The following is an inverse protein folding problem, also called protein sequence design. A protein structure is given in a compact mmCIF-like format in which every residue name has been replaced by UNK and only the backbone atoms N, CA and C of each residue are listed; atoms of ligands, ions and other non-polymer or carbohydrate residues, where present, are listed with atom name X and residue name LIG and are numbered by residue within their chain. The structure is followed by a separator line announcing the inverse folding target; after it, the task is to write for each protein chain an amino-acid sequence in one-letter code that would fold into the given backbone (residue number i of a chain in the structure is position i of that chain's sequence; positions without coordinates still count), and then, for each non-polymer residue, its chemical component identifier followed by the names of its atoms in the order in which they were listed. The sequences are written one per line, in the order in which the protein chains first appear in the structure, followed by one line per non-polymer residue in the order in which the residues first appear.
data_IF_758848524469
#
_entry.id   IF_758848524469
#
_cell.length_a   1.000
_cell.length_b   1.000
_cell.length_c   1.000
_cell.angle_alpha   90.00
_cell.angle_beta   90.00
_cell.angle_gamma   90.00
#
_symmetry.space_group_name_H-M   'P 1'
#
loop_
_entity.id
_entity.type
_entity.pdbx_description
1 polymer ?
#
# COMPACT_ATOMS: atom_id res chain seq x y z
N UNK A 1 -0.85 -9.27 14.83
CA UNK A 1 -0.53 -8.62 13.48
C UNK A 1 0.36 -7.42 13.36
N UNK A 2 -0.38 -6.90 14.33
CA UNK A 2 0.52 -5.69 14.60
C UNK A 2 1.99 -5.32 15.43
N UNK A 3 2.56 -6.43 15.53
CA UNK A 3 3.99 -5.98 16.12
C UNK A 3 4.98 -6.90 15.26
N UNK A 4 3.93 -8.09 14.27
CA UNK A 4 5.22 -8.39 13.32
C UNK A 4 4.99 -7.62 12.16
N UNK A 5 4.11 -7.05 11.88
CA UNK A 5 4.02 -5.63 10.92
C UNK A 5 5.29 -4.40 10.97
N UNK A 6 5.61 -4.37 12.60
CA UNK A 6 6.42 -3.14 12.88
C UNK A 6 8.41 -3.79 12.90
N UNK A 7 7.99 -5.15 13.21
CA UNK A 7 9.26 -5.80 12.93
C UNK A 7 9.74 -5.52 11.81
N UNK A 8 8.82 -6.61 10.14
CA UNK A 8 9.41 -5.82 9.23
C UNK A 8 9.38 -4.62 8.69
N UNK A 9 8.48 -3.56 9.04
CA UNK A 9 9.24 -1.95 8.71
C UNK A 9 10.73 -2.28 9.26
N UNK A 10 10.39 -2.10 10.56
CA UNK A 10 12.14 -2.01 10.97
C UNK A 10 13.45 -2.59 10.44
N UNK A 11 13.02 -3.93 9.82
CA UNK A 11 14.21 -4.52 9.53
C UNK A 11 14.59 -3.79 7.86
N UNK A 12 13.26 -3.43 7.43
CA UNK A 12 13.28 -2.71 6.01
C UNK A 12 14.11 -1.41 5.65
N UNK A 13 13.89 -0.46 7.53
CA UNK A 13 14.70 0.74 7.52
C UNK A 13 16.11 0.36 7.80
N UNK A 14 16.77 -1.15 8.70
CA UNK A 14 17.94 -1.51 8.69
C UNK A 14 18.68 -1.34 7.30
N UNK A 15 17.87 -2.18 6.49
CA UNK A 15 18.10 -2.61 4.79
C UNK A 15 18.20 -1.67 4.02
N UNK A 16 17.98 -0.43 4.26
CA UNK A 16 17.92 1.43 3.84
C UNK A 16 16.80 1.08 2.53
N UNK A 17 15.65 0.26 2.92
CA UNK A 17 14.60 -0.06 1.85
C UNK A 17 13.44 0.78 2.53
N UNK A 18 13.73 2.27 2.43
CA UNK A 18 12.83 3.15 3.19
C UNK A 18 11.38 3.33 2.39
N UNK A 19 11.24 3.25 0.96
CA UNK A 19 10.11 2.85 0.43
C UNK A 19 9.25 1.62 0.52
N UNK A 20 9.65 0.39 0.96
CA UNK A 20 8.73 -0.45 1.46
C UNK A 20 8.69 -0.43 2.66
N UNK A 21 9.40 0.18 3.42
CA UNK A 21 8.97 0.71 4.90
C UNK A 21 7.78 1.20 4.94
N UNK A 22 8.26 2.57 4.27
CA UNK A 22 6.73 3.12 3.93
C UNK A 22 5.35 2.61 3.76
N UNK A 23 5.45 1.85 2.91
CA UNK A 23 3.66 0.82 2.16
C UNK A 23 3.83 0.12 3.02
N UNK A 24 4.78 -0.88 4.06
CA UNK A 24 4.12 -1.74 5.34
C UNK A 24 3.56 -0.94 6.25
N UNK A 25 4.22 0.38 6.05
CA UNK A 25 3.45 0.77 7.80
C UNK A 25 2.40 1.44 7.22
N UNK A 26 2.26 2.25 5.98
CA UNK A 26 0.69 2.53 5.28
C UNK A 26 -0.04 1.76 5.31
N UNK A 27 -0.05 0.43 4.96
CA UNK A 27 -0.94 -0.73 5.02
C UNK A 27 -0.94 -1.10 6.52
N UNK A 28 -0.68 -1.26 7.60
CA UNK A 28 -0.61 -1.32 8.90
C UNK A 28 -1.70 -0.48 9.80
N UNK A 29 -1.40 0.92 8.39
CA UNK A 29 -3.15 1.82 9.26
C UNK A 29 -4.41 1.15 8.62
N UNK A 30 -3.47 1.47 7.49
CA UNK A 30 -4.97 1.35 6.61
C UNK A 30 -5.85 -0.17 7.28
N UNK A 31 -4.96 -1.35 7.31
CA UNK A 31 -5.39 -2.58 8.46
C UNK A 31 -6.29 -2.22 9.84
N UNK A 32 -5.34 -1.34 10.04
CA UNK A 32 -6.17 -1.09 11.67
C UNK A 32 -6.98 -0.06 11.56
N UNK A 33 -7.40 0.57 10.83
CA UNK A 33 -8.71 1.79 10.46
C UNK A 33 -9.72 0.32 10.01
N UNK A 34 -9.78 -0.77 8.89
CA UNK A 34 -10.32 -1.68 9.17
C UNK A 34 -10.72 -2.66 10.05
N UNK A 35 -9.85 -3.43 10.90
CA UNK A 35 -9.65 -4.28 12.27
C UNK A 35 -8.48 -3.74 13.12
N UNK A 36 -8.61 -3.46 14.20
CA UNK A 36 -7.66 -3.56 15.43
C UNK A 36 -6.75 -4.77 15.08
N UNK A 37 -5.10 -4.20 14.82
CA UNK A 37 -4.22 -5.39 14.45
C UNK A 37 -3.66 -5.65 15.66
N UNK A 38 -4.20 -5.10 16.53
CA UNK A 38 -3.99 -5.49 18.17
C UNK A 38 -4.35 -6.49 18.78
N UNK A 39 -5.44 -7.06 17.74
CA UNK A 39 -6.30 -8.19 18.65
C UNK A 39 -6.34 -9.15 17.08
N UNK A 40 -5.99 -8.92 16.08
CA UNK A 40 -5.49 -9.34 14.74
C UNK A 40 -4.66 -10.65 14.63
N UNK A 41 -4.40 -11.73 14.47
CA UNK A 41 -3.90 -12.65 14.12
C UNK A 41 -4.01 -13.61 12.78
N UNK A 42 -3.38 -14.27 12.30
CA UNK A 42 -2.86 -14.95 10.95
C UNK A 42 -3.81 -15.40 10.46
N UNK A 43 -4.82 -16.30 11.39
CA UNK A 43 -5.56 -17.74 11.10
C UNK A 43 -6.94 -16.71 10.95
N UNK A 44 -7.04 -15.84 11.14
CA UNK A 44 -8.69 -14.68 11.26
C UNK A 44 -8.57 -13.85 9.74
N UNK A 45 -7.14 -14.09 8.90
CA UNK A 45 -7.17 -13.61 7.30
C UNK A 45 -7.85 -14.90 6.64
N UNK A 46 -8.94 -15.35 6.20
CA UNK A 46 -9.37 -15.69 5.37
C UNK A 46 -9.89 -14.93 4.52
N UNK A 47 -10.73 -15.55 3.29
CA UNK A 47 -11.11 -14.97 2.33
C UNK A 47 -12.16 -14.30 1.89
N UNK A 48 -12.98 -14.36 3.35
CA UNK A 48 -14.45 -13.50 3.85
C UNK A 48 -13.71 -12.02 4.09
N UNK A 49 -12.72 -12.62 5.23
CA UNK A 49 -11.57 -10.84 5.95
C UNK A 49 -10.84 -10.17 4.24
N UNK A 50 -10.59 -10.79 3.69
CA UNK A 50 -10.34 -10.30 2.73
C UNK A 50 -10.85 -9.37 1.89
N UNK A 51 -11.80 -9.72 1.01
CA UNK A 51 -13.11 -9.27 0.44
C UNK A 51 -13.95 -8.17 0.90
N UNK A 52 -13.90 -8.30 3.16
CA UNK A 52 -14.72 -7.33 3.53
C UNK A 52 -13.59 -5.97 3.58
N UNK A 53 -12.26 -6.18 3.99
CA UNK A 53 -11.03 -5.18 3.24
C UNK A 53 -11.08 -4.58 2.15
N UNK A 54 -10.84 -5.31 1.09
CA UNK A 54 -11.66 -4.55 -0.14
C UNK A 54 -12.57 -3.90 0.09
N UNK A 55 -13.58 -4.03 0.42
CA UNK A 55 -14.91 -3.53 0.53
C UNK A 55 -15.02 -2.31 1.55
N UNK A 56 -14.24 -2.64 2.43
CA UNK A 56 -14.49 -0.93 3.71
C UNK A 56 -12.70 -0.23 2.78
N UNK A 57 -11.59 -0.29 1.74
CA UNK A 57 -10.75 -0.05 1.08
C UNK A 57 -11.69 1.00 -0.22
N UNK A 58 -12.40 0.28 -0.86
CA UNK A 58 -13.28 1.16 -2.03
C UNK A 58 -14.45 2.07 -1.03
N UNK A 59 -15.11 2.16 0.08
CA UNK A 59 -15.79 2.72 0.59
C UNK A 59 -14.64 4.04 0.88
N UNK A 60 -13.95 4.13 1.39
CA UNK A 60 -12.33 5.07 1.32
C UNK A 60 -12.17 5.80 0.80
N UNK A 61 -12.51 5.59 -0.79
CA UNK A 61 -12.46 6.12 -2.25
C UNK A 61 -10.83 5.52 -3.04
N UNK A 62 -10.73 4.78 -2.43
CA UNK A 62 -9.38 3.77 -2.76
C UNK A 62 -9.76 3.14 -4.39
N UNK A 63 -8.96 3.11 -5.32
CA UNK A 63 -9.23 2.64 -6.60
C UNK A 63 -8.45 1.24 -7.12
N UNK A 64 -8.67 0.38 -7.57
CA UNK A 64 -8.44 -1.06 -7.73
C UNK A 64 -6.88 -1.08 -7.77
N UNK A 65 -5.82 0.18 -8.48
CA UNK A 65 -4.66 0.10 -8.20
C UNK A 65 -4.48 -0.03 -6.87
N UNK A 66 -4.64 1.07 -6.30
CA UNK A 66 -4.58 1.16 -4.68
C UNK A 66 -4.97 0.01 -3.56
N UNK A 67 -5.50 -0.32 -4.28
CA UNK A 67 -6.19 -1.74 -3.56
C UNK A 67 -5.42 -2.96 -3.52
N UNK A 68 -5.04 -3.26 -4.77
CA UNK A 68 -4.34 -4.02 -5.71
C UNK A 68 -2.90 -4.14 -4.27
N UNK A 69 -2.36 -2.98 -4.57
CA UNK A 69 -1.13 -2.45 -3.74
C UNK A 69 -1.20 -2.90 -2.01
N UNK A 70 -2.09 -2.57 -1.60
CA UNK A 70 -2.64 -2.99 -0.25
C UNK A 70 -2.86 -4.70 -0.20
N UNK A 71 -3.17 -5.06 -1.10
CA UNK A 71 -3.48 -6.71 -1.06
C UNK A 71 -2.28 -7.48 -1.36
N UNK A 72 -1.84 -6.96 -2.12
CA UNK A 72 -0.01 -7.66 -2.60
C UNK A 72 0.79 -7.34 -1.16
N UNK A 73 0.64 -6.19 -0.40
CA UNK A 73 1.64 -6.04 1.22
C UNK A 73 0.90 -6.89 1.80
N UNK A 74 -0.20 -6.98 2.21
CA UNK A 74 -1.07 -8.08 3.05
C UNK A 74 -0.35 -9.61 2.66
N UNK A 75 -0.62 -9.71 1.57
CA UNK A 75 0.09 -11.27 0.88
C UNK A 75 1.73 -11.43 1.16
N UNK A 76 2.63 -10.15 0.87
CA UNK A 76 3.71 -10.61 0.76
C UNK A 76 4.24 -10.74 2.77
N UNK A 77 3.29 -9.66 3.35
CA UNK A 77 3.91 -10.08 4.74
C UNK A 77 3.00 -11.67 5.60
N UNK A 78 1.90 -11.96 4.81
CA UNK A 78 1.78 -13.66 5.34
C UNK A 78 2.70 -14.45 4.71
N UNK A 79 2.95 -14.27 3.58
CA UNK A 79 4.20 -15.33 2.63
C UNK A 79 5.59 -14.87 3.80
N UNK A 80 5.86 -13.90 4.56
CA UNK A 80 7.04 -13.64 5.12
C UNK A 80 6.70 -14.50 6.72
N UNK A 81 5.13 -14.57 7.01
CA UNK A 81 5.02 -14.85 8.36
C UNK A 81 5.32 -16.92 8.40
N UNK A 82 4.84 -17.09 7.16
CA UNK A 82 4.78 -19.03 6.43
C UNK A 82 6.66 -18.77 6.10
N UNK A 83 6.95 -18.52 5.85
CA UNK A 83 8.93 -18.39 5.65
C UNK A 83 9.19 -18.54 7.23
N UNK A 84 8.88 -17.54 8.49
CA UNK A 84 9.34 -17.93 9.95
C UNK A 84 8.51 -18.57 10.60
N UNK A 85 7.72 -19.36 9.92
CA UNK A 85 6.96 -20.96 10.46
C UNK A 85 6.14 -20.33 11.70
N UNK A 86 5.12 -18.60 11.14
CA UNK A 86 4.48 -17.95 12.46
C UNK A 86 3.00 -18.75 12.11
N UNK A 87 2.88 -19.24 10.83
CA UNK A 87 1.28 -19.48 10.49
C UNK A 87 1.31 -20.88 9.28
N UNK A 88 0.61 -21.82 9.64
CA UNK A 88 0.38 -23.01 8.58
C UNK A 88 0.40 -22.49 6.64
N UNK A 89 1.04 -23.07 6.28
CA UNK A 89 0.57 -22.95 4.89
C UNK A 89 -0.58 -23.26 4.69
N UNK A 90 -1.17 -24.09 5.48
CA UNK A 90 -2.84 -24.64 5.34
C UNK A 90 -3.50 -23.51 5.29
N UNK A 91 -3.64 -22.58 6.02
CA UNK A 91 -4.76 -21.62 6.21
C UNK A 91 -4.17 -19.95 5.45
N UNK A 92 -3.09 -20.25 4.44
CA UNK A 92 -3.37 -19.08 3.05
C UNK A 92 -4.43 -18.91 2.52
N UNK A 93 -4.60 -17.98 2.37
CA UNK A 93 -5.93 -17.67 1.82
C UNK A 93 -5.97 -16.48 0.77
N UNK A 94 -4.73 -16.34 -0.33
CA UNK A 94 -4.74 -16.05 -1.46
C UNK A 94 -4.51 -16.88 -2.19
N UNK A 95 -4.97 -16.62 -3.33
CA UNK A 95 -5.09 -17.90 -4.92
C UNK A 95 -3.58 -18.03 -5.37
N UNK A 96 -3.42 -19.29 -4.93
CA UNK A 96 -2.03 -19.82 -5.74
C UNK A 96 -2.24 -21.14 -6.14
N UNK A 97 -1.29 -21.72 -5.90
CA UNK A 97 -0.83 -23.54 -5.58
C UNK A 97 -1.48 -24.00 -4.38
N UNK A 98 -1.24 -23.42 -3.07
CA UNK A 98 -1.82 -23.61 -1.82
C UNK A 98 -3.10 -23.71 -1.39
N UNK A 99 -3.55 -22.78 -2.15
CA UNK A 99 -5.36 -22.73 -2.24
C UNK A 99 -5.92 -21.92 -3.73
N UNK A 100 -6.10 -22.86 -4.48
CA UNK A 100 -7.16 -22.88 -5.94
C UNK A 100 -8.48 -22.05 -5.63
N UNK A 101 -9.03 -21.73 -4.76
CA UNK A 101 -10.39 -20.79 -4.37
C UNK A 101 -9.77 -19.79 -3.82
N UNK A 102 -8.68 -19.25 -3.65
CA UNK A 102 -8.49 -18.21 -2.27
C UNK A 102 -8.64 -17.08 -3.08
N UNK A 103 -8.27 -15.96 -2.45
CA UNK A 103 -8.35 -14.24 -3.19
C UNK A 103 -7.66 -14.23 -3.85
N UNK A 104 -8.22 -13.67 -5.05
CA UNK A 104 -7.56 -13.19 -6.06
C UNK A 104 -7.93 -11.58 -6.51
N UNK A 105 -6.17 -11.43 -6.38
CA UNK A 105 -5.68 -10.02 -6.57
C UNK A 105 -6.00 -9.23 -8.65
N UNK A 106 -6.21 -10.48 -9.16
CA UNK A 106 -6.52 -10.27 -10.82
C UNK A 106 -7.44 -9.30 -11.29
N UNK A 107 -8.54 -9.62 -10.26
CA UNK A 107 -9.76 -8.22 -10.42
C UNK A 107 -9.24 -7.20 -10.07
N UNK A 108 -8.68 -6.71 -9.40
CA UNK A 108 -7.83 -5.33 -9.16
C UNK A 108 -7.09 -4.40 -10.45
N UNK A 109 -7.80 -3.91 -11.14
CA UNK A 109 -6.87 -2.96 -12.01
C UNK A 109 -6.68 -1.56 -11.87
N UNK A 110 -5.48 -1.13 -12.04
CA UNK A 110 -5.70 0.33 -12.06
C UNK A 110 -6.71 1.07 -13.44
N UNK A 111 -7.10 2.18 -13.38
CA UNK A 111 -7.69 2.96 -14.22
C UNK A 111 -7.06 3.94 -14.14
N UNK A 112 -5.96 4.05 -14.01
CA UNK A 112 -5.17 5.11 -14.00
C UNK A 112 -4.11 5.16 -15.63
N UNK A 113 -4.50 6.60 -16.95
CA UNK A 113 -3.91 6.03 -17.87
C UNK A 113 -3.07 7.76 -18.05
N UNK A 114 -1.18 7.19 -17.26
CA UNK A 114 -0.52 8.33 -17.43
C UNK A 114 0.08 8.58 -18.87
N UNK A 115 -0.01 9.98 -18.78
CA UNK A 115 0.20 10.69 -20.20
C UNK A 115 1.10 11.60 -19.88
N UNK A 116 1.92 11.11 -21.09
CA UNK A 116 3.56 12.44 -20.88
C UNK A 116 2.95 13.42 -21.05
N UNK A 117 3.60 14.78 -20.52
CA UNK A 117 3.63 15.93 -20.79
C UNK A 117 4.03 16.70 -21.97
N UNK A 118 3.46 17.94 -22.60
CA UNK A 118 4.27 18.16 -24.16
C UNK A 118 5.67 19.07 -23.39
N UNK A 119 6.50 19.54 -24.35
CA UNK A 119 7.10 20.56 -23.68
C UNK A 119 6.91 21.96 -23.63
N UNK A 120 5.73 22.01 -23.80
CA UNK A 120 5.21 23.47 -24.12
C UNK A 120 4.63 23.53 -22.43
N UNK A 121 3.99 22.18 -22.11
CA UNK A 121 3.38 21.86 -20.71
C UNK A 121 4.46 22.26 -19.69
N UNK A 122 5.76 21.63 -19.69
CA UNK A 122 6.78 21.45 -19.24
C UNK A 122 7.80 22.75 -19.10
N UNK A 123 7.60 23.53 -19.91
CA UNK A 123 8.37 25.26 -20.21
C UNK A 123 7.11 26.09 -19.44
N UNK A 124 5.95 26.29 -19.97
CA UNK A 124 5.32 26.99 -19.06
C UNK A 124 5.43 26.63 -17.78
N UNK A 125 5.44 25.37 -17.23
CA UNK A 125 5.34 25.11 -15.16
C UNK A 125 6.30 25.40 -14.95
N UNK A 126 7.87 25.76 -15.49
CA UNK A 126 8.82 26.17 -15.13
C UNK A 126 9.35 27.42 -15.22
N UNK A 127 8.37 28.06 -16.13
CA UNK A 127 8.75 29.88 -15.92
C UNK A 127 7.59 30.43 -15.16
N UNK A 128 6.78 29.76 -14.95
CA UNK A 128 5.46 30.06 -13.64
C UNK A 128 6.22 30.12 -12.09
N UNK A 129 7.28 29.28 -11.88
CA UNK A 129 7.52 28.43 -10.87
C UNK A 129 8.92 29.84 -10.43
N UNK A 130 9.47 30.07 -11.98
CA UNK A 130 10.62 31.39 -11.69
C UNK A 130 9.63 32.69 -11.14
N UNK A 131 8.98 32.86 -12.28
CA UNK A 131 8.12 34.11 -11.82
C UNK A 131 7.45 34.40 -10.25
N UNK A 132 6.65 33.36 -9.99
CA UNK A 132 6.02 33.34 -8.42
C UNK A 132 7.50 33.40 -7.87
N UNK A 133 8.31 32.75 -7.94
CA UNK A 133 9.99 32.74 -7.34
C UNK A 133 10.07 34.11 -6.91
N UNK A 134 10.37 34.78 -8.15
CA UNK A 134 10.76 36.29 -8.33
C UNK A 134 10.08 37.82 -7.38
N UNK A 135 8.69 37.23 -8.09
CA UNK A 135 7.50 37.85 -7.76
C UNK A 135 7.65 37.87 -5.75
N UNK A 136 7.43 37.03 -4.98
CA UNK A 136 7.71 36.43 -3.63
C UNK A 136 9.22 37.56 -3.09
N UNK A 137 9.95 37.46 -3.50
CA UNK A 137 11.22 38.70 -3.13
C UNK A 137 11.37 39.60 -3.34
N UNK A 138 10.48 39.80 -4.34
CA UNK A 138 10.27 41.81 -4.15
C UNK A 138 8.88 42.33 -3.51
N UNK A 139 7.99 41.63 -3.02
CA UNK A 139 7.28 41.79 -1.79
C UNK A 139 7.85 42.08 -0.66
N UNK A 140 8.51 41.08 0.07
CA UNK A 140 9.89 41.24 1.54
C UNK A 140 10.45 42.42 1.30
N UNK A 141 10.23 43.14 0.54
CA UNK A 141 11.22 44.23 0.34
C UNK A 141 10.54 46.47 0.67
N UNK A 142 9.41 45.83 0.87
CA UNK A 142 8.79 47.10 1.42
C UNK A 142 8.09 46.78 3.19
#
# INVERSE_FOLDING_TARGET
MKNFIAVLVEEMMVQTKLGNAKIYKDFGVALNNYRPTTKLVFSDINYNFLKGFETHLYKRGCTGGGIHHYMWTLRAIYNEAIRRDLVSKDLYPFKSQLNPNGYSLMNLKSEASPRALSLEEIVGDSYYLFASSNAMQLVDVF
#
